data_IF_511368845640
#
_entry.id   IF_511368845640
#
_cell.length_a   1.000
_cell.length_b   1.000
_cell.length_c   1.000
_cell.angle_alpha   90.00
_cell.angle_beta   90.00
_cell.angle_gamma   90.00
#
_symmetry.space_group_name_H-M   'P 1'
#
loop_
_entity.id
_entity.type
_entity.pdbx_description
1 polymer ?
#
# COMPACT_ATOMS: atom_id res chain seq x y z
N UNK A 1 18.85 10.52 1.26
CA UNK A 1 18.17 10.39 2.43
C UNK A 1 16.65 11.52 2.65
N UNK A 2 16.41 12.36 2.34
CA UNK A 2 15.53 12.99 2.58
C UNK A 2 14.13 12.21 1.82
N UNK A 3 14.02 10.96 0.48
CA UNK A 3 13.19 10.43 -0.32
C UNK A 3 12.23 9.25 0.62
N UNK A 4 13.12 9.17 1.98
CA UNK A 4 12.57 8.02 2.67
C UNK A 4 11.36 8.66 3.94
N UNK A 5 11.88 10.01 4.41
CA UNK A 5 10.79 10.61 4.99
C UNK A 5 9.47 11.45 4.67
N UNK A 6 9.30 11.18 3.53
CA UNK A 6 8.15 11.98 3.12
C UNK A 6 7.00 10.42 2.59
N UNK A 7 7.65 9.47 2.32
CA UNK A 7 6.88 8.13 2.60
C UNK A 7 6.23 7.73 3.81
N UNK A 8 7.25 7.95 4.84
CA UNK A 8 6.79 7.61 6.31
C UNK A 8 5.44 8.00 6.74
N UNK A 9 5.89 9.56 6.41
CA UNK A 9 4.69 10.95 7.00
C UNK A 9 3.25 10.62 6.45
N UNK A 10 3.56 10.25 4.86
CA UNK A 10 1.85 10.06 4.76
C UNK A 10 1.31 8.77 5.21
N UNK A 11 1.83 7.86 5.52
CA UNK A 11 1.53 6.57 6.04
C UNK A 11 0.86 6.62 7.31
N UNK A 12 1.60 7.43 7.84
CA UNK A 12 1.25 7.89 9.78
C UNK A 12 0.30 8.45 10.10
N UNK A 13 0.34 9.56 9.46
CA UNK A 13 -1.01 10.54 9.16
C UNK A 13 -2.44 9.90 9.03
N UNK A 14 -2.70 8.76 7.98
CA UNK A 14 -4.07 8.32 8.25
C UNK A 14 -4.16 7.40 9.60
N UNK A 15 -3.49 7.35 10.50
CA UNK A 15 -3.65 6.36 11.64
C UNK A 15 -4.64 7.31 12.32
N UNK A 16 -5.39 8.24 12.79
CA UNK A 16 -5.55 9.06 13.69
C UNK A 16 -6.89 10.45 13.53
N UNK A 17 -8.05 9.89 14.37
CA UNK A 17 -8.97 10.71 14.42
C UNK A 17 -10.69 10.52 13.08
N UNK A 18 -11.56 10.07 13.81
CA UNK A 18 -12.70 10.71 13.51
C UNK A 18 -12.98 10.83 11.85
N UNK A 19 -12.63 11.43 11.03
CA UNK A 19 -12.45 11.68 9.33
C UNK A 19 -11.49 10.07 9.21
N UNK A 20 -10.82 9.56 9.86
CA UNK A 20 -10.05 8.50 9.38
C UNK A 20 -10.82 6.95 9.61
N UNK A 21 -12.05 6.92 10.32
CA UNK A 21 -12.80 5.87 10.73
C UNK A 21 -13.40 5.57 9.59
N UNK A 22 -13.79 6.32 8.02
CA UNK A 22 -14.37 5.98 7.35
C UNK A 22 -13.44 5.41 6.23
N UNK A 23 -12.14 6.17 6.51
CA UNK A 23 -11.15 5.79 5.32
C UNK A 23 -10.21 4.48 6.03
N UNK A 24 -10.43 4.06 7.33
CA UNK A 24 -9.60 2.92 7.56
C UNK A 24 -10.49 1.80 7.20
N UNK A 25 -11.96 1.80 7.10
CA UNK A 25 -13.21 0.78 6.73
C UNK A 25 -12.53 0.60 4.86
N UNK A 26 -12.48 1.85 4.57
CA UNK A 26 -12.30 1.79 3.12
C UNK A 26 -11.27 1.57 2.66
N UNK A 27 -9.98 1.56 3.29
CA UNK A 27 -8.68 1.55 3.15
C UNK A 27 -8.10 0.01 3.66
N UNK A 28 -9.23 -0.75 4.54
CA UNK A 28 -8.77 -1.54 5.00
C UNK A 28 -7.33 -2.13 6.13
N UNK A 29 -7.10 -0.86 6.79
CA UNK A 29 -6.15 -0.11 7.50
C UNK A 29 -6.98 -0.80 9.18
N UNK A 30 -5.80 -1.58 9.73
CA UNK A 30 -6.06 -1.29 11.06
C UNK A 30 -4.63 -0.31 12.05
N UNK A 31 -5.52 0.61 12.72
CA UNK A 31 -5.18 1.45 13.79
C UNK A 31 -3.64 1.46 14.10
N UNK A 32 -3.12 0.12 14.27
CA UNK A 32 -1.57 -0.01 14.91
C UNK A 32 -0.15 -0.06 13.46
N UNK A 33 0.25 1.05 13.67
CA UNK A 33 0.80 1.21 12.39
C UNK A 33 2.34 -0.21 12.40
N UNK A 34 2.26 -0.47 13.32
CA UNK A 34 3.54 -1.84 13.70
C UNK A 34 3.09 -2.74 13.21
N UNK A 35 1.59 -3.26 12.60
CA UNK A 35 1.40 -4.26 11.46
C UNK A 35 1.62 -4.18 10.34
N UNK A 36 2.25 -3.06 9.73
CA UNK A 36 2.52 -2.74 8.56
C UNK A 36 4.06 -2.63 8.03
N UNK A 37 4.79 -3.49 7.25
CA UNK A 37 5.84 -4.14 7.00
C UNK A 37 6.74 -2.61 6.81
N UNK A 38 6.37 -2.13 5.89
CA UNK A 38 6.81 -1.21 5.28
C UNK A 38 6.77 0.15 5.87
N UNK A 39 5.98 0.34 6.83
CA UNK A 39 5.55 1.34 7.92
C UNK A 39 6.77 0.94 8.93
N UNK A 40 6.86 0.21 9.37
CA UNK A 40 8.04 -0.21 10.91
C UNK A 40 8.54 -0.25 10.70
N UNK A 41 9.39 0.12 9.03
CA UNK A 41 10.86 0.18 9.71
C UNK A 41 11.53 1.29 10.02
N UNK A 42 10.58 2.55 10.49
CA UNK A 42 11.23 3.33 10.92
C UNK A 42 11.16 4.12 12.25
N UNK A 43 10.83 5.28 12.80
CA UNK A 43 10.61 5.83 13.71
C UNK A 43 9.19 6.42 13.29
N UNK A 44 7.65 5.74 14.13
CA UNK A 44 6.38 5.85 14.04
C UNK A 44 6.23 7.39 14.59
N UNK A 45 6.64 7.95 15.36
CA UNK A 45 6.58 9.09 15.51
C UNK A 45 7.63 10.11 15.92
N UNK A 46 7.50 11.51 15.82
CA UNK A 46 8.42 12.48 15.64
C UNK A 46 8.21 13.12 16.40
N UNK A 47 9.16 13.65 17.43
CA UNK A 47 8.88 14.89 18.83
C UNK A 47 8.41 15.86 17.98
N UNK A 48 7.65 17.08 18.40
CA UNK A 48 7.17 18.09 18.15
C UNK A 48 6.16 18.30 16.75
N UNK A 49 5.76 17.02 16.39
CA UNK A 49 4.83 16.54 15.17
C UNK A 49 3.70 15.93 15.52
N UNK A 50 2.69 17.14 15.23
CA UNK A 50 1.17 16.16 15.88
C UNK A 50 0.25 15.73 14.36
N UNK A 51 0.69 14.67 13.99
CA UNK A 51 0.30 13.45 12.42
C UNK A 51 -1.39 14.00 13.14
N UNK A 52 -2.27 14.47 13.49
CA UNK A 52 -3.39 14.38 13.46
C UNK A 52 -3.67 16.11 12.92
N UNK A 53 -2.91 16.96 13.22
CA UNK A 53 -3.04 18.24 12.62
C UNK A 53 -2.09 18.11 11.45
N UNK A 54 -1.30 17.44 11.08
CA UNK A 54 -0.45 17.24 9.89
C UNK A 54 -1.85 16.79 8.34
N UNK A 55 -2.06 15.26 9.36
CA UNK A 55 -3.54 15.02 8.36
C UNK A 55 -4.28 16.05 8.30
N UNK A 56 -5.05 16.90 8.80
CA UNK A 56 -6.11 17.84 8.42
C UNK A 56 -5.31 18.76 7.56
N UNK A 57 -4.54 20.04 7.70
CA UNK A 57 -3.24 20.29 6.97
C UNK A 57 -3.47 20.09 5.33
N UNK A 58 -3.03 18.47 5.55
CA UNK A 58 -2.88 17.76 4.46
C UNK A 58 -4.22 17.56 3.32
N UNK A 59 -5.35 17.16 4.11
CA UNK A 59 -6.87 17.01 3.62
C UNK A 59 -7.05 18.61 3.12
N UNK A 60 -7.10 19.73 3.80
CA UNK A 60 -7.42 21.39 3.63
C UNK A 60 -6.21 21.21 2.21
N UNK A 61 -4.96 21.12 2.12
CA UNK A 61 -4.41 21.32 1.04
C UNK A 61 -4.94 20.26 -0.09
N UNK A 62 -5.59 19.59 -0.32
CA UNK A 62 -5.70 18.87 -1.59
C UNK A 62 -7.64 19.78 -1.81
N UNK A 63 -8.33 20.11 -0.87
CA UNK A 63 -9.18 21.08 -1.49
C UNK A 63 -8.58 22.33 -1.78
N UNK A 64 -7.86 23.12 -1.90
CA UNK A 64 -7.08 24.43 -1.71
C UNK A 64 -6.26 23.97 -3.22
N UNK A 65 -5.93 22.99 -3.60
CA UNK A 65 -5.40 22.27 -4.61
C UNK A 65 -6.86 21.81 -5.78
N UNK A 66 -7.88 21.57 -4.93
CA UNK A 66 -9.05 21.65 -6.01
C UNK A 66 -9.45 19.99 -6.38
N UNK A 67 -8.41 19.22 -5.36
CA UNK A 67 -9.33 18.06 -5.81
C UNK A 67 -10.32 17.51 -5.25
N UNK A 68 -11.12 16.71 -5.84
CA UNK A 68 -12.76 15.73 -5.63
C UNK A 68 -12.05 14.89 -4.11
N UNK A 69 -13.29 14.85 -3.82
CA UNK A 69 -13.49 14.11 -2.90
C UNK A 69 -13.13 12.41 -3.21
N UNK A 70 -13.46 11.98 -4.38
CA UNK A 70 -12.80 11.03 -4.94
C UNK A 70 -11.72 10.36 -4.82
N UNK A 71 -10.97 11.93 -5.56
CA UNK A 71 -9.65 11.66 -6.19
C UNK A 71 -8.86 12.03 -4.90
N UNK A 72 -9.33 12.18 -3.66
CA UNK A 72 -8.61 12.25 -2.34
C UNK A 72 -8.51 10.27 -1.72
N UNK A 73 -9.93 9.76 -1.36
CA UNK A 73 -10.23 9.01 -1.54
C UNK A 73 -9.08 7.40 -2.59
N UNK A 74 -8.88 8.10 -3.90
CA UNK A 74 -8.24 7.25 -4.61
C UNK A 74 -6.31 6.95 -4.38
N UNK A 75 -6.30 8.11 -3.78
CA UNK A 75 -5.04 8.76 -3.47
C UNK A 75 -4.81 7.55 -1.79
N UNK A 76 -5.83 7.76 -0.60
CA UNK A 76 -5.89 7.22 0.06
C UNK A 76 -5.20 5.32 -0.05
N UNK A 77 -6.43 5.15 -1.21
CA UNK A 77 -6.62 3.50 -1.13
C UNK A 77 -5.20 3.47 -2.11
N UNK A 78 -4.45 4.00 -3.31
CA UNK A 78 -3.60 4.02 -3.61
C UNK A 78 -2.12 3.24 -2.62
N UNK A 79 -2.27 4.53 -1.76
CA UNK A 79 -1.67 4.24 0.00
C UNK A 79 -1.30 3.18 0.25
N UNK A 80 -2.60 3.02 1.01
CA UNK A 80 -2.74 1.95 1.89
C UNK A 80 -2.55 0.51 1.25
N UNK A 81 -2.39 -0.04 0.15
CA UNK A 81 -2.11 -0.99 -1.22
C UNK A 81 -1.06 -0.90 -0.65
N UNK A 82 -0.09 -0.01 -0.94
CA UNK A 82 1.61 -0.22 -0.65
C UNK A 82 1.56 -0.96 0.67
N UNK A 83 1.07 -0.39 1.75
CA UNK A 83 0.82 -1.17 3.03
C UNK A 83 0.85 -2.14 2.90
N UNK A 84 -0.41 -2.74 2.99
CA UNK A 84 -0.69 -4.35 3.00
C UNK A 84 0.40 -4.94 1.58
N UNK A 85 0.23 -4.38 0.72
CA UNK A 85 1.46 -5.04 -0.48
C UNK A 85 2.64 -5.70 0.22
N UNK A 86 3.30 -4.27 0.95
CA UNK A 86 4.76 -4.93 2.18
C UNK A 86 4.66 -5.56 3.16
N UNK A 87 3.23 -6.55 3.55
CA UNK A 87 3.13 -7.66 4.14
C UNK A 87 3.23 -8.73 3.60
N UNK A 88 2.78 -8.97 2.39
CA UNK A 88 2.81 -10.03 1.28
C UNK A 88 4.00 -10.82 1.51
N UNK A 89 3.41 -12.17 2.01
CA UNK A 89 5.02 -13.16 1.78
C UNK A 89 4.76 -14.19 0.93
N UNK A 90 6.09 -14.51 0.41
CA UNK A 90 6.24 -14.92 -0.29
C UNK A 90 7.59 -16.55 -0.19
N UNK A 91 7.48 -18.05 -0.82
CA UNK A 91 8.53 -18.73 -0.44
C UNK A 91 8.71 -19.43 -1.26
N UNK A 92 9.61 -20.01 -1.50
CA UNK A 92 10.13 -21.08 -2.29
C UNK A 92 9.77 -21.94 -2.74
N UNK A 93 9.26 -23.04 -3.89
CA UNK A 93 8.73 -24.12 -3.73
C UNK A 93 9.68 -25.42 -3.30
N UNK A 94 9.22 -26.07 -2.42
CA UNK A 94 10.31 -26.93 -1.97
C UNK A 94 10.77 -27.60 -2.82
N UNK A 95 10.34 -27.83 -4.26
CA UNK A 95 11.16 -28.87 -5.81
C UNK A 95 10.95 -28.43 -6.98
N UNK A 96 11.08 -26.88 -6.97
CA UNK A 96 11.29 -25.88 -8.10
C UNK A 96 12.01 -24.70 -7.45
N UNK A 97 12.62 -24.04 -8.94
CA UNK A 97 13.44 -22.92 -8.14
C UNK A 97 11.76 -21.85 -8.75
N UNK A 98 11.45 -21.89 -8.58
CA UNK A 98 9.69 -20.85 -8.55
C UNK A 98 9.28 -20.68 -7.12
N UNK A 99 9.01 -19.72 -7.00
CA UNK A 99 8.34 -18.97 -5.28
C UNK A 99 6.67 -19.38 -5.85
N UNK A 100 5.81 -19.02 -4.58
CA UNK A 100 4.41 -19.25 -4.72
C UNK A 100 4.16 -17.97 -3.68
N UNK A 101 3.00 -17.46 -3.52
CA UNK A 101 1.96 -17.31 -2.14
C UNK A 101 2.34 -17.64 -0.83
N UNK A 102 2.39 -17.03 0.00
CA UNK A 102 2.72 -17.51 1.44
C UNK A 102 1.35 -17.37 2.09
N UNK A 103 0.28 -17.39 1.44
CA UNK A 103 -1.67 -16.34 1.88
C UNK A 103 -1.52 -15.49 0.88
N UNK A 104 -2.64 -15.31 0.66
CA UNK A 104 -3.07 -14.43 -0.45
C UNK A 104 -3.59 -13.41 -0.01
N UNK A 105 -4.23 -13.38 1.68
CA UNK A 105 -5.44 -12.10 1.98
C UNK A 105 -4.42 -10.60 1.70
N UNK A 106 -3.10 -10.37 1.95
CA UNK A 106 -2.87 -9.23 1.66
C UNK A 106 -2.41 -8.89 0.10
N UNK A 107 -2.42 -9.52 -0.76
CA UNK A 107 -2.61 -9.17 -1.76
C UNK A 107 -4.37 -9.02 -2.42
N UNK A 108 -5.32 -9.60 -1.91
CA UNK A 108 -6.47 -9.42 -1.67
C UNK A 108 -6.98 -8.25 -1.78
N UNK A 109 -5.99 -7.43 -0.40
CA UNK A 109 -6.47 -6.29 0.09
C UNK A 109 -5.93 -5.45 -1.18
N UNK A 110 -4.96 -5.32 -1.36
CA UNK A 110 -4.04 -4.73 -2.34
C UNK A 110 -5.36 -4.64 -4.07
N UNK A 111 -5.55 -5.89 -4.34
CA UNK A 111 -6.35 -6.06 -4.89
C UNK A 111 -7.82 -5.34 -5.43
N UNK A 112 -8.06 -5.12 -3.67
CA UNK A 112 -9.64 -4.57 -3.95
C UNK A 112 -9.46 -2.98 -3.81
N UNK A 113 -8.37 -2.94 -3.37
CA UNK A 113 -8.03 -1.07 -3.20
C UNK A 113 -7.77 -0.54 -4.71
N UNK A 114 -6.91 -1.34 -5.27
CA UNK A 114 -6.76 -0.58 -6.80
C UNK A 114 -7.79 -1.43 -8.01
N UNK A 115 -8.94 -1.78 -7.41
CA UNK A 115 -9.68 -2.53 -8.45
C UNK A 115 -9.38 -3.56 -9.32
N UNK A 116 -8.60 -4.20 -9.26
CA UNK A 116 -8.03 -5.38 -9.88
C UNK A 116 -8.34 -6.58 -9.18
N UNK A 117 -8.28 -7.80 -10.19
CA UNK A 117 -8.15 -9.29 -9.80
C UNK A 117 -7.23 -9.82 -9.18
N UNK A 118 -7.04 -10.40 -7.72
CA UNK A 118 -6.38 -10.54 -7.24
C UNK A 118 -5.01 -11.80 -7.62
N UNK A 119 -6.13 -12.61 -8.39
CA UNK A 119 -5.59 -13.83 -9.44
C UNK A 119 -4.43 -13.19 -10.28
N UNK A 120 -4.95 -12.33 -10.84
CA UNK A 120 -3.79 -11.42 -11.93
C UNK A 120 -2.91 -10.80 -11.22
N UNK A 121 -3.34 -10.07 -9.91
CA UNK A 121 -1.95 -9.25 -9.19
C UNK A 121 -1.14 -11.05 -9.24
N UNK A 122 -1.49 -11.48 -8.63
CA UNK A 122 -0.63 -12.61 -7.93
C UNK A 122 0.13 -13.59 -9.09
N UNK A 123 -0.91 -13.82 -10.33
CA UNK A 123 0.04 -14.64 -11.49
C UNK A 123 0.81 -13.52 -11.97
N UNK A 124 0.63 -12.15 -11.80
CA UNK A 124 1.34 -11.01 -13.25
C UNK A 124 3.04 -11.33 -11.83
N UNK A 125 3.00 -11.11 -10.91
CA UNK A 125 4.17 -11.31 -9.50
C UNK A 125 4.92 -12.64 -10.09
N UNK A 126 4.09 -13.61 -9.69
CA UNK A 126 4.67 -14.76 -10.11
C UNK A 126 5.26 -15.18 -11.35
N UNK A 127 4.47 -14.75 -12.56
CA UNK A 127 4.81 -15.11 -13.51
C UNK A 127 4.69 -13.90 -14.55
N UNK A 128 5.58 -12.76 -14.76
CA UNK A 128 5.62 -12.03 -15.20
C UNK A 128 5.82 -11.88 -16.69
N UNK A 129 5.23 -11.44 -17.76
CA UNK A 129 5.48 -11.42 -19.13
C UNK A 129 6.12 -10.28 -19.95
N UNK A 130 7.45 -10.92 -20.08
CA UNK A 130 8.47 -10.20 -20.58
C UNK A 130 8.64 -9.90 -22.46
N UNK A 131 8.41 -8.59 -22.59
CA UNK A 131 8.33 -8.46 -24.21
C UNK A 131 10.06 -8.66 -24.65
N UNK A 132 10.03 -9.32 -25.71
CA UNK A 132 11.28 -9.75 -26.34
C UNK A 132 11.17 -9.62 -27.80
N UNK A 133 11.25 -8.53 -28.76
CA UNK A 133 11.16 -8.17 -29.69
C UNK A 133 10.00 -7.84 -29.91
N UNK A 134 9.38 -8.62 -30.94
CA UNK A 134 7.74 -8.76 -31.04
C UNK A 134 6.98 -9.54 -30.32
N UNK A 135 7.40 -10.66 -29.36
CA UNK A 135 6.68 -11.71 -28.72
C UNK A 135 6.81 -11.16 -26.81
N UNK A 136 6.12 -11.69 -26.66
CA UNK A 136 5.97 -12.04 -25.26
C UNK A 136 5.92 -13.41 -24.34
N UNK A 137 7.34 -13.66 -23.78
CA UNK A 137 7.94 -14.67 -22.80
C UNK A 137 7.53 -14.89 -21.35
N UNK A 138 6.91 -15.72 -20.90
CA UNK A 138 6.47 -15.70 -19.30
C UNK A 138 8.03 -16.21 -18.47
N UNK A 139 8.17 -15.55 -17.56
CA UNK A 139 9.25 -15.51 -16.58
C UNK A 139 8.87 -16.16 -15.38
N UNK A 140 9.31 -17.42 -14.41
CA UNK A 140 9.09 -17.36 -13.49
C UNK A 140 10.06 -16.51 -12.06
N UNK A 141 9.52 -16.21 -11.28
CA UNK A 141 10.01 -15.92 -10.35
C UNK A 141 10.35 -16.47 -9.32
#
# INVERSE_FOLDING_TARGET
MHFLNITVSVFVQVFLHRLVRFLLEICLIETDPSKYFYVAQGMLTIDGIDDVEEMRLTDEAFDILGFTQDEKINLFKCTAAIMHFGNSQWKQRPREEQAEADGTEECEKVAHLLGIEAADLIKGLLKPRIKVGNDFVNKGQ
#
